data_IF_372931347576
#
_entry.id   IF_372931347576
#
_cell.length_a   1.000
_cell.length_b   1.000
_cell.length_c   1.000
_cell.angle_alpha   90.00
_cell.angle_beta   90.00
_cell.angle_gamma   90.00
#
_symmetry.space_group_name_H-M   'P 1'
#
loop_
_entity.id
_entity.type
_entity.pdbx_description
1 polymer ?
#
# COMPACT_ATOMS: atom_id res chain seq x y z
N UNK A 1 -4.05 -31.95 8.79
CA UNK A 1 -3.46 -30.36 8.92
C UNK A 1 -2.92 -30.15 7.32
N UNK A 2 -3.84 -28.74 7.49
CA UNK A 2 -3.56 -28.46 5.88
C UNK A 2 -2.56 -27.82 5.16
N UNK A 3 -2.07 -28.97 4.24
CA UNK A 3 -0.74 -28.84 3.19
C UNK A 3 -1.52 -26.86 2.54
N UNK A 4 -0.95 -25.84 3.45
CA UNK A 4 -0.94 -24.67 2.70
C UNK A 4 0.57 -24.11 2.59
N UNK A 5 0.69 -24.48 1.17
CA UNK A 5 2.12 -24.80 0.48
C UNK A 5 1.69 -23.37 -0.19
N UNK A 6 1.74 -22.03 -0.18
CA UNK A 6 1.61 -20.79 -0.88
C UNK A 6 2.93 -20.00 -0.61
N UNK A 7 4.10 -20.83 -1.43
CA UNK A 7 4.64 -19.78 -1.91
C UNK A 7 3.76 -19.15 -3.28
N UNK A 8 3.24 -18.00 -2.74
CA UNK A 8 2.78 -16.71 -3.46
C UNK A 8 3.90 -15.94 -3.69
N UNK A 9 4.73 -15.82 -5.00
CA UNK A 9 3.90 -15.07 -6.17
C UNK A 9 3.67 -13.62 -5.68
N UNK A 10 3.90 -13.17 -4.58
CA UNK A 10 3.86 -11.76 -4.45
C UNK A 10 4.03 -10.84 -5.14
N UNK A 11 3.52 -10.46 -6.65
CA UNK A 11 3.54 -9.22 -7.36
C UNK A 11 3.04 -8.37 -6.61
N UNK A 12 3.48 -7.63 -5.33
CA UNK A 12 2.78 -6.86 -4.37
C UNK A 12 3.16 -5.36 -5.23
N UNK A 13 2.99 -5.13 -6.65
CA UNK A 13 3.28 -3.99 -7.08
C UNK A 13 2.11 -3.75 -8.63
N UNK A 14 1.41 -2.46 -8.28
CA UNK A 14 0.04 -2.18 -8.23
C UNK A 14 0.38 -0.75 -9.60
N UNK A 15 -0.04 -0.18 -9.88
CA UNK A 15 -0.19 1.08 -10.31
C UNK A 15 -0.93 1.89 -9.43
N UNK A 16 -0.85 2.99 -9.46
CA UNK A 16 -1.70 3.85 -8.84
C UNK A 16 -3.29 4.00 -8.72
N UNK A 17 -3.99 3.48 -10.07
CA UNK A 17 -5.71 3.46 -10.29
C UNK A 17 -5.28 2.03 -9.29
N UNK A 18 -5.20 1.24 -9.86
CA UNK A 18 -5.45 -0.41 -9.06
C UNK A 18 -5.02 -0.11 -7.64
N UNK A 19 -4.29 0.15 -6.90
CA UNK A 19 -3.86 0.86 -5.63
C UNK A 19 -5.22 1.64 -4.68
N UNK A 20 -5.20 2.65 -5.60
CA UNK A 20 -6.51 3.94 -5.62
C UNK A 20 -7.67 2.71 -4.93
N UNK A 21 -7.99 1.86 -6.03
CA UNK A 21 -9.09 1.16 -5.98
C UNK A 21 -9.15 -0.10 -4.46
N UNK A 22 -8.05 -0.42 -4.74
CA UNK A 22 -7.92 -1.65 -3.12
C UNK A 22 -8.08 -0.93 -1.43
N UNK A 23 -7.69 0.38 -1.72
CA UNK A 23 -7.89 0.88 -0.23
C UNK A 23 -8.82 1.86 -0.50
N UNK A 24 -9.97 1.38 -1.48
CA UNK A 24 -10.88 2.82 -1.24
C UNK A 24 -10.98 4.13 -1.38
N UNK A 25 -9.81 4.86 -2.03
CA UNK A 25 -9.46 6.29 -2.06
C UNK A 25 -9.24 6.63 -3.01
N UNK A 26 -8.95 7.65 -3.38
CA UNK A 26 -8.89 8.83 -4.86
C UNK A 26 -7.54 8.31 -5.38
N UNK A 27 -7.12 8.59 -6.59
CA UNK A 27 -5.99 8.32 -6.83
C UNK A 27 -4.85 9.04 -6.69
N UNK A 28 -5.33 10.38 -6.37
CA UNK A 28 -4.86 11.70 -6.09
C UNK A 28 -4.34 11.18 -4.62
N UNK A 29 -5.00 10.80 -3.86
CA UNK A 29 -4.69 10.27 -2.47
C UNK A 29 -3.72 9.05 -2.50
N UNK A 30 -3.56 8.27 -2.74
CA UNK A 30 -2.82 7.05 -2.82
C UNK A 30 -1.67 7.20 -3.35
N UNK A 31 -1.48 8.14 -4.53
CA UNK A 31 -0.37 8.89 -5.13
C UNK A 31 0.71 9.48 -3.93
N UNK A 32 0.30 10.11 -2.84
CA UNK A 32 0.79 11.33 -2.46
C UNK A 32 1.13 9.96 -1.21
N UNK A 33 0.11 9.34 -0.66
CA UNK A 33 0.78 8.08 0.55
C UNK A 33 1.54 7.53 -0.42
N UNK A 34 1.70 6.80 -1.76
CA UNK A 34 2.91 5.69 -2.03
C UNK A 34 4.22 6.97 -2.30
N UNK A 35 3.82 8.69 -2.18
CA UNK A 35 5.47 9.19 -2.27
C UNK A 35 5.89 9.72 -0.86
N UNK A 36 5.01 9.98 0.09
CA UNK A 36 5.43 9.65 1.69
C UNK A 36 5.99 8.37 1.98
N UNK A 37 5.02 7.28 1.84
CA UNK A 37 5.93 5.96 1.92
C UNK A 37 7.29 5.63 1.28
N UNK A 38 7.51 6.42 0.35
CA UNK A 38 8.96 6.14 -0.53
C UNK A 38 8.36 4.58 -1.22
N UNK A 39 7.26 4.10 -1.20
CA UNK A 39 7.11 3.16 -1.95
C UNK A 39 7.11 3.05 -4.13
N UNK A 40 7.30 3.70 -4.29
CA UNK A 40 6.92 4.48 -5.70
C UNK A 40 8.00 3.59 -6.41
N UNK A 41 8.12 2.98 -7.58
CA UNK A 41 9.43 2.07 -8.30
C UNK A 41 8.98 2.73 -9.69
N UNK A 42 10.03 3.87 -10.22
CA UNK A 42 9.93 3.74 -11.45
C UNK A 42 10.64 3.46 -12.33
N UNK A 43 9.99 2.26 -13.83
CA UNK A 43 10.61 1.55 -14.83
C UNK A 43 10.31 2.13 -15.82
N UNK A 44 11.51 3.03 -16.43
CA UNK A 44 10.74 3.69 -17.96
C UNK A 44 10.07 4.89 -17.46
N UNK A 45 8.72 4.82 -18.50
CA UNK A 45 7.49 5.67 -18.28
C UNK A 45 6.59 5.48 -17.39
N UNK A 46 6.81 3.97 -16.94
CA UNK A 46 5.87 3.32 -15.73
C UNK A 46 6.30 3.63 -14.76
N UNK A 47 5.50 3.75 -13.39
CA UNK A 47 5.62 3.66 -12.06
C UNK A 47 4.55 2.77 -11.32
N UNK A 48 5.42 2.11 -11.01
CA UNK A 48 4.89 0.91 -9.75
C UNK A 48 4.93 1.36 -8.28
N UNK A 49 3.95 0.74 -7.61
CA UNK A 49 3.74 0.99 -6.48
C UNK A 49 4.16 -0.18 -5.63
N UNK A 50 4.24 -0.36 -4.29
CA UNK A 50 5.03 -1.58 -3.55
C UNK A 50 3.97 -1.90 -2.46
N UNK A 51 2.98 -2.79 -2.03
CA UNK A 51 1.87 -2.40 -1.30
C UNK A 51 2.26 -2.81 0.24
N UNK A 52 3.95 -3.32 0.00
CA UNK A 52 4.01 -3.75 1.40
C UNK A 52 4.26 -2.76 2.28
N UNK A 53 5.25 -1.75 1.42
CA UNK A 53 5.83 -0.80 1.51
C UNK A 53 4.59 0.52 1.98
N UNK A 54 3.54 0.32 1.52
CA UNK A 54 2.34 1.08 1.60
C UNK A 54 1.93 0.52 2.85
N UNK A 55 1.53 -0.57 3.16
CA UNK A 55 1.02 -1.48 4.34
C UNK A 55 1.63 -0.59 5.66
N UNK A 56 3.22 -1.06 5.50
CA UNK A 56 3.75 -1.02 6.71
C UNK A 56 3.81 0.90 7.12
N UNK A 57 3.71 1.79 6.34
CA UNK A 57 3.50 2.90 6.36
C UNK A 57 2.04 3.12 7.38
N UNK A 58 0.92 2.60 6.54
CA UNK A 58 -0.30 2.93 7.16
C UNK A 58 -0.41 2.65 8.68
N UNK A 59 0.34 1.71 8.98
CA UNK A 59 0.21 1.03 10.59
C UNK A 59 0.65 2.57 11.31
N UNK A 60 1.85 3.23 10.99
CA UNK A 60 1.85 4.48 11.53
C UNK A 60 0.78 5.59 11.87
N UNK A 61 -0.21 5.43 11.38
CA UNK A 61 -1.41 6.19 11.45
C UNK A 61 -2.43 5.80 11.89
N UNK A 62 -2.14 4.61 12.27
CA UNK A 62 -3.13 3.66 13.37
C UNK A 62 -3.25 3.92 14.90
N UNK A 63 -4.12 4.57 14.72
CA UNK A 63 -4.73 5.40 16.48
C UNK A 63 -5.09 3.86 16.96
N UNK A 64 -4.10 4.04 18.13
CA UNK A 64 -4.49 3.11 19.53
C UNK A 64 -4.69 3.74 20.25
N UNK A 65 -5.28 4.99 20.67
CA UNK A 65 -5.58 5.84 21.80
C UNK A 65 -6.48 5.93 21.73
N UNK A 66 -7.31 6.04 22.73
CA UNK A 66 -8.61 6.16 23.18
C UNK A 66 -9.22 7.98 23.27
N UNK A 67 -7.71 8.44 23.80
CA UNK A 67 -7.88 9.71 24.02
C UNK A 67 -7.69 10.75 22.86
N UNK A 68 -7.37 9.64 21.48
CA UNK A 68 -7.63 10.83 20.15
C UNK A 68 -9.04 11.26 19.71
N UNK A 69 -9.93 10.37 20.25
CA UNK A 69 -11.55 10.37 19.77
C UNK A 69 -11.87 11.70 20.71
N UNK A 70 -11.38 11.73 21.93
CA UNK A 70 -12.20 12.96 23.04
C UNK A 70 -12.31 13.96 22.25
#
# INVERSE_FOLDING_TARGET
MDSRTKKTNNKRFVRYSEGAEMYSMSVSKFMQLAKDAKACYKVNQLVLVNLDIIDEYLETFHIVDDEFYK
#
